data_IF_873721209714
#
_entry.id   IF_873721209714
#
_cell.length_a   1.000
_cell.length_b   1.000
_cell.length_c   1.000
_cell.angle_alpha   90.00
_cell.angle_beta   90.00
_cell.angle_gamma   90.00
#
_symmetry.space_group_name_H-M   'P 1'
#
loop_
_entity.id
_entity.type
_entity.pdbx_description
1 polymer ?
#
# COMPACT_ATOMS: atom_id res chain seq x y z
N UNK A 1 -7.06 -10.52 15.81
CA UNK A 1 -5.86 -10.85 14.79
C UNK A 1 -5.93 -10.09 13.41
N UNK A 2 -5.08 -9.08 13.04
CA UNK A 2 -5.28 -8.37 12.30
C UNK A 2 -4.57 -8.81 11.25
N UNK A 3 -5.00 -8.25 9.69
CA UNK A 3 -4.47 -8.84 8.61
C UNK A 3 -3.04 -7.85 8.16
N UNK A 4 -1.92 -8.95 8.36
CA UNK A 4 -0.67 -8.39 7.49
C UNK A 4 -0.36 -8.63 5.99
N UNK A 5 -0.29 -7.63 5.62
CA UNK A 5 -0.34 -6.69 4.37
C UNK A 5 1.22 -6.73 3.78
N UNK A 6 1.47 -7.52 2.22
CA UNK A 6 2.80 -7.99 2.09
C UNK A 6 2.62 -7.16 0.45
N UNK A 7 3.98 -6.52 0.12
CA UNK A 7 3.95 -6.23 -0.79
C UNK A 7 5.94 -6.78 -1.47
N UNK A 8 5.88 -7.77 -2.73
CA UNK A 8 6.75 -8.12 -3.25
C UNK A 8 6.94 -8.42 -5.02
N UNK A 9 7.88 -8.71 -5.27
CA UNK A 9 8.22 -8.48 -6.74
C UNK A 9 7.76 -10.20 -6.99
N UNK A 10 7.39 -10.24 -8.14
CA UNK A 10 7.14 -12.12 -8.41
C UNK A 10 8.41 -13.15 -8.04
N UNK A 11 8.63 -13.80 -7.81
CA UNK A 11 9.50 -14.87 -7.96
C UNK A 11 10.74 -14.34 -6.97
N UNK A 12 10.72 -13.05 -6.32
CA UNK A 12 11.69 -12.30 -5.29
C UNK A 12 10.71 -13.16 -3.85
N UNK A 13 11.88 -13.58 -2.67
CA UNK A 13 11.49 -13.72 -1.30
C UNK A 13 11.62 -12.61 -0.42
N UNK A 14 12.27 -11.43 -1.33
CA UNK A 14 12.31 -10.02 -0.09
C UNK A 14 11.09 -9.28 -0.89
N UNK A 15 10.39 -8.85 0.82
CA UNK A 15 9.52 -7.87 0.73
C UNK A 15 10.25 -6.11 0.24
N UNK A 16 8.89 -5.48 -0.75
CA UNK A 16 9.29 -4.39 -0.81
C UNK A 16 8.83 -3.23 0.07
N UNK A 17 7.81 -3.87 1.06
CA UNK A 17 7.20 -3.27 1.80
C UNK A 17 6.31 -4.89 2.85
N UNK A 18 6.07 -4.68 4.08
CA UNK A 18 5.36 -5.40 4.79
C UNK A 18 5.03 -4.78 5.78
N UNK A 19 3.43 -4.60 6.00
CA UNK A 19 2.88 -3.72 6.67
C UNK A 19 1.68 -5.27 7.86
N UNK A 20 1.78 -4.56 9.21
CA UNK A 20 0.47 -5.62 9.93
C UNK A 20 -0.06 -4.42 10.60
N UNK A 21 -1.34 -5.51 10.18
CA UNK A 21 -2.64 -4.75 10.55
C UNK A 21 -3.52 -3.38 9.97
N UNK A 22 -2.51 -3.47 8.43
CA UNK A 22 -3.24 -2.27 7.95
C UNK A 22 -3.82 -2.27 6.53
N UNK A 23 -5.19 -3.30 7.10
CA UNK A 23 -6.19 -3.87 6.01
C UNK A 23 -6.49 -2.73 5.58
N UNK A 24 -7.09 -1.81 6.00
CA UNK A 24 -7.69 -0.37 5.60
C UNK A 24 -6.65 0.16 4.17
N UNK A 25 -5.44 0.18 4.10
CA UNK A 25 -4.38 0.39 3.25
C UNK A 25 -4.79 -0.75 1.83
N UNK A 26 -4.72 -2.15 2.72
CA UNK A 26 -4.81 -2.96 1.40
C UNK A 26 -5.88 -2.83 0.56
N UNK A 27 -7.10 -2.67 1.09
CA UNK A 27 -8.66 -2.28 0.41
C UNK A 27 -8.63 -1.21 -0.22
N UNK A 28 -7.57 -0.30 -0.19
CA UNK A 28 -7.43 0.67 -1.42
C UNK A 28 -7.00 0.30 -2.91
N UNK A 29 -5.92 -0.76 -2.69
CA UNK A 29 -5.65 -1.78 -4.07
C UNK A 29 -6.90 -2.70 -4.37
N UNK A 30 -7.55 -3.34 -3.29
CA UNK A 30 -8.16 -4.60 -3.94
C UNK A 30 -9.59 -4.23 -4.40
N UNK A 31 -10.26 -2.66 -3.67
CA UNK A 31 -11.51 -1.56 -4.27
C UNK A 31 -10.94 -1.10 -6.26
N UNK A 32 -9.79 -1.35 -6.25
CA UNK A 32 -9.27 -1.51 -7.80
C UNK A 32 -9.92 -2.59 -9.23
N UNK A 33 -10.69 -3.66 -8.05
CA UNK A 33 -10.49 -4.53 -8.81
C UNK A 33 -8.81 -5.44 -9.50
N UNK A 34 -8.22 -5.63 -9.16
CA UNK A 34 -6.81 -6.01 -9.43
C UNK A 34 -7.27 -7.27 -9.94
N UNK A 35 -5.93 -7.83 -11.06
CA UNK A 35 -6.28 -9.19 -11.43
C UNK A 35 -5.60 -10.15 -10.53
N UNK A 36 -5.71 -11.34 -10.28
CA UNK A 36 -5.51 -12.07 -9.67
C UNK A 36 -4.18 -12.52 -10.06
N UNK A 37 -3.17 -12.91 -8.89
CA UNK A 37 -1.76 -13.48 -9.14
C UNK A 37 -1.40 -14.26 -9.18
N UNK A 38 -2.41 -15.15 -8.83
CA UNK A 38 -2.59 -16.64 -8.63
C UNK A 38 -3.76 -17.59 -9.00
N UNK A 39 -4.06 -18.20 -9.86
CA UNK A 39 -5.38 -18.89 -9.76
C UNK A 39 -6.12 -19.87 -8.44
N UNK A 40 -6.83 -19.21 -8.15
CA UNK A 40 -7.39 -19.70 -6.92
C UNK A 40 -6.94 -19.00 -5.53
N UNK A 41 -6.28 -18.48 -5.66
CA UNK A 41 -5.69 -17.43 -4.64
C UNK A 41 -6.55 -15.95 -4.50
N UNK A 42 -6.22 -15.15 -3.59
CA UNK A 42 -6.87 -13.90 -3.44
C UNK A 42 -5.76 -12.77 -3.76
N UNK A 43 -4.73 -13.25 -3.19
CA UNK A 43 -3.46 -12.38 -3.78
C UNK A 43 -3.66 -11.98 -5.08
N UNK A 44 -3.52 -10.52 -5.44
CA UNK A 44 -3.34 -9.80 -6.97
C UNK A 44 -2.03 -9.29 -7.18
N UNK A 45 -2.14 -8.53 -8.60
CA UNK A 45 -1.17 -8.43 -8.91
C UNK A 45 -1.16 -6.43 -8.96
N UNK A 46 -0.10 -5.39 -8.55
CA UNK A 46 -0.49 -4.38 -8.87
C UNK A 46 0.72 -3.58 -9.22
N UNK A 47 -0.05 -3.18 -10.34
CA UNK A 47 0.37 -2.45 -11.51
C UNK A 47 0.52 -1.12 -11.59
N UNK A 48 1.53 -0.34 -12.17
CA UNK A 48 1.11 1.01 -12.45
C UNK A 48 0.02 1.72 -12.36
N UNK A 49 -0.74 1.01 -13.29
CA UNK A 49 -2.76 1.61 -13.36
C UNK A 49 -3.02 1.57 -12.31
N UNK A 50 -2.80 0.62 -11.24
CA UNK A 50 -3.58 0.34 -9.79
C UNK A 50 -2.61 1.34 -8.96
N UNK A 51 -1.27 1.61 -9.08
CA UNK A 51 -0.65 2.30 -8.22
C UNK A 51 -1.22 3.74 -8.11
N UNK A 52 -1.15 4.03 -9.56
CA UNK A 52 -1.77 5.47 -10.02
C UNK A 52 -3.09 5.78 -9.56
N UNK A 53 -4.17 5.18 -9.09
CA UNK A 53 -5.67 5.21 -9.35
C UNK A 53 -5.52 4.83 -7.47
N UNK A 54 -4.85 4.39 -6.73
CA UNK A 54 -4.68 4.19 -5.58
C UNK A 54 -4.03 5.62 -4.44
N UNK A 55 -3.03 5.71 -5.64
CA UNK A 55 -2.35 7.14 -5.39
C UNK A 55 -3.47 8.44 -5.37
N UNK A 56 -4.24 8.72 -6.45
CA UNK A 56 -5.08 9.80 -6.81
C UNK A 56 -5.92 9.79 -5.87
N UNK A 57 -6.71 8.49 -5.20
CA UNK A 57 -7.58 8.04 -4.14
C UNK A 57 -7.07 8.88 -2.68
N UNK A 58 -5.68 7.97 -2.32
CA UNK A 58 -5.22 8.87 -1.06
C UNK A 58 -5.00 10.30 -0.98
N UNK A 59 -4.51 10.93 -2.35
CA UNK A 59 -4.53 12.80 -2.76
C UNK A 59 -5.51 12.99 -1.99
N UNK A 60 -6.80 12.67 -2.85
CA UNK A 60 -7.97 13.37 -2.49
C UNK A 60 -8.58 12.86 -0.91
N UNK A 61 -8.28 11.82 -0.51
CA UNK A 61 -8.45 11.70 1.27
C UNK A 61 -7.91 12.55 2.00
N UNK A 62 -6.70 12.87 1.64
CA UNK A 62 -5.63 14.08 2.25
C UNK A 62 -6.42 15.08 2.05
N UNK A 63 -6.69 15.79 0.99
CA UNK A 63 -7.39 17.42 0.99
C UNK A 63 -8.58 17.21 2.02
N UNK A 64 -9.50 16.09 1.48
CA UNK A 64 -10.76 16.64 2.49
C UNK A 64 -10.63 16.13 3.86
N UNK A 65 -9.33 16.13 4.56
CA UNK A 65 -9.05 15.79 6.12
C UNK A 65 -8.35 17.37 6.21
N UNK A 66 -7.53 17.87 5.26
CA UNK A 66 -6.82 19.40 5.16
C UNK A 66 -5.28 19.14 5.43
N UNK A 67 -4.70 17.88 4.95
CA UNK A 67 -3.60 17.45 4.89
C UNK A 67 -3.03 17.80 3.30
N UNK A 68 -1.74 18.20 2.96
CA UNK A 68 -1.68 18.23 1.69
C UNK A 68 -0.21 17.61 1.62
N UNK A 69 0.58 17.68 -0.09
CA UNK A 69 1.91 17.31 -0.44
C UNK A 69 3.25 17.29 0.56
N UNK A 70 2.85 18.86 1.23
CA UNK A 70 3.97 18.72 2.16
C UNK A 70 4.21 17.89 3.61
N UNK A 71 2.64 17.29 3.79
CA UNK A 71 2.47 16.30 5.46
C UNK A 71 3.22 15.16 4.75
N UNK A 72 3.49 14.41 3.37
CA UNK A 72 4.26 13.47 3.03
C UNK A 72 5.42 13.45 3.06
N UNK A 73 5.92 11.91 4.53
CA UNK A 73 7.46 11.97 4.39
C UNK A 73 8.15 11.85 3.59
N UNK A 74 9.72 12.00 3.79
CA UNK A 74 10.66 12.22 2.70
C UNK A 74 11.06 10.55 3.48
N UNK A 75 10.81 10.65 4.32
CA UNK A 75 11.20 8.58 4.39
C UNK A 75 10.15 8.16 5.51
N UNK A 76 9.60 6.77 5.21
CA UNK A 76 9.05 6.19 5.98
C UNK A 76 9.67 6.16 7.68
N UNK A 77 8.96 6.66 8.85
CA UNK A 77 8.47 6.25 10.00
C UNK A 77 9.47 5.07 10.65
N UNK A 78 10.14 5.21 11.56
CA UNK A 78 10.41 4.17 12.12
C UNK A 78 9.54 2.96 13.13
N UNK A 79 9.23 1.75 12.70
CA UNK A 79 8.30 1.21 13.32
C UNK A 79 7.35 1.27 12.53
N UNK A 80 6.78 1.94 11.88
CA UNK A 80 5.45 2.28 10.49
C UNK A 80 4.86 0.96 10.23
N UNK A 81 5.62 -0.34 10.31
CA UNK A 81 5.13 -1.69 10.14
C UNK A 81 3.85 -2.08 10.57
N UNK A 82 3.70 -1.44 11.82
CA UNK A 82 2.06 -1.83 12.32
C UNK A 82 1.66 -0.38 12.76
N UNK A 83 0.22 -0.94 12.01
CA UNK A 83 -0.63 -0.11 12.44
C UNK A 83 -1.27 -0.34 14.20
N UNK A 84 -1.24 0.95 14.47
CA UNK A 84 -1.40 1.10 15.95
C UNK A 84 -3.45 1.73 15.95
N UNK A 85 -4.50 0.72 16.36
CA UNK A 85 -5.70 0.93 16.44
C UNK A 85 -6.10 2.15 17.05
N UNK A 86 -5.32 3.07 17.82
CA UNK A 86 -5.59 4.10 18.51
C UNK A 86 -5.34 5.53 17.86
N UNK A 87 -4.78 4.91 16.76
CA UNK A 87 -4.32 6.05 16.12
C UNK A 87 -5.28 6.24 14.61
N UNK A 88 -6.13 6.94 14.36
CA UNK A 88 -7.30 7.76 13.30
C UNK A 88 -6.51 7.00 12.15
N UNK A 89 -7.14 6.74 11.20
CA UNK A 89 -7.22 6.60 9.53
C UNK A 89 -6.09 7.26 9.20
N UNK A 90 -6.69 8.97 8.76
CA UNK A 90 -6.47 9.82 8.58
C UNK A 90 -5.14 10.26 8.81
N UNK A 91 -4.54 9.64 9.61
CA UNK A 91 -2.75 10.32 10.06
C UNK A 91 -2.07 9.22 9.75
N UNK A 92 -2.55 8.12 9.16
CA UNK A 92 -2.00 7.32 8.28
C UNK A 92 -2.11 7.89 6.97
N UNK A 93 -2.40 8.69 6.58
CA UNK A 93 -2.91 9.05 4.87
C UNK A 93 -1.32 9.30 4.20
N UNK A 94 -0.42 10.24 5.24
CA UNK A 94 0.58 11.04 4.24
C UNK A 94 1.46 9.76 3.90
N UNK A 95 1.82 8.50 4.73
CA UNK A 95 2.98 7.50 4.92
C UNK A 95 2.48 6.55 4.10
N UNK A 96 1.24 6.14 3.63
CA UNK A 96 0.31 5.60 2.68
C UNK A 96 0.66 5.93 1.33
N UNK A 97 0.41 7.18 0.86
CA UNK A 97 1.17 7.82 -0.02
C UNK A 97 2.59 7.69 -0.71
N UNK A 98 3.19 7.78 0.99
CA UNK A 98 4.96 7.48 0.59
C UNK A 98 5.16 6.08 0.34
N UNK A 99 4.32 5.04 0.97
CA UNK A 99 4.24 3.60 0.32
C UNK A 99 4.46 3.31 -0.74
N UNK A 100 2.93 3.71 -1.34
CA UNK A 100 2.50 4.21 -2.77
C UNK A 100 3.83 4.39 -3.70
N UNK A 101 4.44 5.54 -3.43
CA UNK A 101 5.73 6.22 -4.43
C UNK A 101 6.64 5.24 -4.03
N UNK A 102 7.24 4.80 -3.20
CA UNK A 102 8.23 3.46 -2.89
C UNK A 102 7.66 2.38 -3.81
N UNK A 103 6.24 1.86 -3.84
CA UNK A 103 5.81 0.81 -4.72
C UNK A 103 5.79 1.09 -6.32
N UNK A 104 5.67 2.51 -6.86
CA UNK A 104 5.49 2.79 -7.81
C UNK A 104 7.10 2.93 -8.94
N UNK A 105 7.95 2.82 -7.27
CA UNK A 105 9.65 2.62 -7.99
C UNK A 105 10.10 1.41 -8.06
N UNK A 106 9.51 0.40 -7.13
CA UNK A 106 9.38 -1.00 -7.35
C UNK A 106 9.22 -1.40 -8.55
N UNK A 107 8.19 -1.11 -8.82
CA UNK A 107 7.02 -1.31 -10.13
C UNK A 107 7.75 -0.89 -11.44
N UNK A 108 7.99 0.35 -11.45
CA UNK A 108 9.00 1.04 -12.55
C UNK A 108 10.28 0.11 -12.77
N UNK A 109 11.06 0.23 -12.13
CA UNK A 109 11.81 -1.12 -11.74
C UNK A 109 12.01 -2.64 -12.37
N UNK A 110 11.26 -3.11 -11.75
CA UNK A 110 11.08 -4.70 -11.57
C UNK A 110 9.53 -5.37 -12.60
N UNK A 111 8.87 -4.07 -12.75
CA UNK A 111 7.42 -4.41 -13.43
C UNK A 111 6.48 -4.95 -12.24
N UNK A 112 5.23 -5.33 -12.36
CA UNK A 112 4.14 -5.67 -11.45
C UNK A 112 4.83 -6.65 -10.20
N UNK A 113 3.93 -5.51 -9.13
CA UNK A 113 4.34 -6.20 -7.89
C UNK A 113 3.14 -7.01 -7.48
N UNK A 114 3.03 -8.09 -6.57
CA UNK A 114 2.32 -9.26 -5.98
C UNK A 114 1.93 -8.41 -4.20
N UNK A 115 0.36 -8.19 -4.36
CA UNK A 115 -0.49 -7.81 -2.71
C UNK A 115 -0.67 -8.91 -2.51
N UNK A 116 -0.10 -9.51 -0.99
CA UNK A 116 -0.60 -10.59 -0.80
C UNK A 116 -1.34 -10.16 0.38
N UNK A 117 -1.65 -11.17 1.70
CA UNK A 117 -2.19 -10.82 3.05
C UNK A 117 -2.43 -12.35 3.67
N UNK A 118 -2.21 -12.14 5.14
CA UNK A 118 -2.09 -13.27 5.97
C UNK A 118 -3.34 -12.82 7.30
N UNK A 119 -3.93 -13.77 7.61
CA UNK A 119 -4.64 -13.37 8.84
C UNK A 119 -3.93 -14.11 10.55
#
# INVERSE_FOLDING_TARGET
>A
MGLDVEFYQRGSEEYVHYLRNHWEFQYLFFDQNPEPAYEGYDDFLVDADVLDRVAVRLARQMIAVGLSRSDVPDTLPEGFCVRRPEVAYAQYLPVYLRIVSDLLAAEAEHGPLICSWSA
#
